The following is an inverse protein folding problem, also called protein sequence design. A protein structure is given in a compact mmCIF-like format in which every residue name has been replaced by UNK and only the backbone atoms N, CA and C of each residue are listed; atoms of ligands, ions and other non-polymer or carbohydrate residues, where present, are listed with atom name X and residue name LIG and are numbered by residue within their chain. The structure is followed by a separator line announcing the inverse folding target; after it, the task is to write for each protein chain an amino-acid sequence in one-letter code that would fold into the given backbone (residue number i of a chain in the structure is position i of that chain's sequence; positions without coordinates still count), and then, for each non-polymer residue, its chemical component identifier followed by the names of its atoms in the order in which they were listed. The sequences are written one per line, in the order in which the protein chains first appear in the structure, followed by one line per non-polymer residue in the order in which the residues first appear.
data_IF_817758699040
#
_entry.id   IF_817758699040
#
_cell.length_a   1.000
_cell.length_b   1.000
_cell.length_c   1.000
_cell.angle_alpha   90.00
_cell.angle_beta   90.00
_cell.angle_gamma   90.00
#
_symmetry.space_group_name_H-M   'P 1'
#
loop_
_entity.id
_entity.type
_entity.pdbx_description
1 polymer ?
#
# COMPACT_ATOMS: atom_id res chain seq x y z
N UNK A 1 -24.53 -14.80 4.14
CA UNK A 1 -24.39 -14.22 2.99
C UNK A 1 -22.98 -13.39 3.11
N UNK A 2 -22.09 -13.58 1.81
CA UNK A 2 -20.94 -13.39 2.17
C UNK A 2 -20.83 -11.55 2.04
N UNK A 3 -19.89 -11.01 2.59
CA UNK A 3 -20.20 -9.81 3.19
C UNK A 3 -18.77 -8.96 2.36
N UNK A 4 -18.82 -7.99 1.25
CA UNK A 4 -17.88 -7.52 0.14
C UNK A 4 -17.91 -6.33 0.83
N UNK A 5 -16.75 -5.72 0.40
CA UNK A 5 -16.07 -4.16 1.01
C UNK A 5 -17.22 -3.28 0.32
N UNK A 6 -17.54 -2.28 1.31
CA UNK A 6 -17.79 -1.31 0.63
C UNK A 6 -17.47 -0.18 1.95
N UNK A 7 -17.11 1.15 0.69
CA UNK A 7 -16.73 2.35 1.61
C UNK A 7 -17.36 3.26 2.31
N UNK A 8 -19.32 2.99 2.48
CA UNK A 8 -20.17 4.31 3.19
C UNK A 8 -19.34 4.83 4.46
N UNK A 9 -19.23 4.13 5.77
CA UNK A 9 -18.63 4.51 6.87
C UNK A 9 -17.49 5.48 6.40
N UNK A 10 -16.66 4.48 5.62
CA UNK A 10 -15.11 5.50 5.30
C UNK A 10 -15.73 7.04 3.91
N UNK A 11 -16.75 6.83 3.57
CA UNK A 11 -17.06 8.58 2.71
C UNK A 11 -17.51 9.08 3.42
N UNK A 12 -18.69 9.04 4.45
CA UNK A 12 -19.25 9.75 5.56
C UNK A 12 -18.23 10.77 6.15
N UNK A 13 -16.88 10.45 6.57
CA UNK A 13 -16.21 10.97 6.70
C UNK A 13 -15.30 12.25 5.82
N UNK A 14 -15.71 12.10 5.00
CA UNK A 14 -15.58 13.21 3.54
C UNK A 14 -13.92 13.94 3.94
N UNK A 15 -13.27 12.39 4.02
CA UNK A 15 -11.84 13.47 4.09
C UNK A 15 -11.65 13.34 2.72
N UNK A 16 -9.70 14.07 2.42
CA UNK A 16 -9.66 13.90 1.23
C UNK A 16 -9.13 12.79 0.89
N UNK A 17 -8.10 12.13 1.70
CA UNK A 17 -7.37 11.08 1.09
C UNK A 17 -8.14 9.84 2.25
N UNK A 18 -8.14 8.78 1.52
CA UNK A 18 -8.69 7.98 2.17
C UNK A 18 -8.02 6.47 2.30
N UNK A 19 -7.08 5.75 3.00
CA UNK A 19 -6.74 4.64 2.61
C UNK A 19 -7.23 3.37 3.00
N UNK A 20 -7.33 1.97 2.38
CA UNK A 20 -8.00 0.81 2.37
C UNK A 20 -6.99 -0.17 2.57
N UNK A 21 -6.49 -0.40 3.96
CA UNK A 21 -5.83 -1.77 4.17
C UNK A 21 -6.59 -3.16 4.38
N UNK A 22 -6.41 -4.31 3.80
CA UNK A 22 -6.83 -5.34 4.01
C UNK A 22 -6.91 -6.73 3.15
N UNK A 23 -7.30 -7.79 3.59
CA UNK A 23 -7.13 -8.52 2.52
C UNK A 23 -7.53 -8.95 1.42
N UNK A 24 -6.96 -9.47 0.47
CA UNK A 24 -6.89 -9.84 -1.24
C UNK A 24 -8.31 -10.06 -1.44
N UNK A 25 -9.10 -9.85 -2.47
CA UNK A 25 -10.02 -9.81 -2.83
C UNK A 25 -11.76 -9.90 -2.42
N UNK A 26 -11.37 -8.47 -1.10
CA UNK A 26 -12.83 -8.28 -0.70
C UNK A 26 -13.65 -7.46 -1.42
N UNK A 27 -13.00 -6.77 -2.29
CA UNK A 27 -13.66 -5.99 -3.18
C UNK A 27 -13.57 -4.44 -3.09
N UNK A 28 -12.29 -4.29 -2.26
CA UNK A 28 -11.87 -2.92 -2.44
C UNK A 28 -11.98 -1.65 -3.36
N UNK A 29 -11.12 -1.69 -4.22
CA UNK A 29 -11.33 -1.16 -5.44
C UNK A 29 -12.48 -1.54 -6.43
N UNK A 30 -13.17 -2.36 -6.14
CA UNK A 30 -14.58 -3.02 -6.89
C UNK A 30 -15.48 -1.82 -6.68
N UNK A 31 -15.69 -1.45 -5.36
CA UNK A 31 -16.57 -0.58 -4.80
C UNK A 31 -16.51 0.61 -5.20
N UNK A 32 -15.20 1.11 -5.40
CA UNK A 32 -15.02 2.55 -5.56
C UNK A 32 -14.96 2.37 -7.00
N UNK A 33 -14.78 1.73 -7.74
CA UNK A 33 -15.26 1.94 -9.13
C UNK A 33 -16.34 2.10 -9.68
N UNK A 34 -17.25 0.83 -8.85
CA UNK A 34 -18.67 0.82 -9.25
C UNK A 34 -19.47 2.66 -9.02
N UNK A 35 -18.74 2.84 -7.70
CA UNK A 35 -19.37 4.63 -7.54
C UNK A 35 -19.17 5.14 -8.59
N UNK A 36 -17.67 5.38 -9.27
CA UNK A 36 -17.02 6.40 -9.95
C UNK A 36 -17.88 6.26 -11.67
N UNK A 37 -17.96 4.88 -11.62
CA UNK A 37 -18.26 4.60 -13.52
C UNK A 37 -20.06 5.12 -12.93
N UNK A 38 -20.74 4.63 -12.24
CA UNK A 38 -22.24 5.01 -11.68
C UNK A 38 -22.77 6.24 -11.79
N UNK A 39 -21.61 6.83 -11.08
CA UNK A 39 -21.84 8.67 -10.86
C UNK A 39 -21.66 9.10 -12.51
N UNK A 40 -20.36 8.78 -13.06
CA UNK A 40 -20.06 9.38 -14.44
C UNK A 40 -21.41 8.95 -15.35
N UNK A 41 -21.88 7.95 -15.34
CA UNK A 41 -22.95 7.38 -16.10
C UNK A 41 -24.33 8.60 -15.84
N UNK A 42 -24.36 8.74 -14.65
CA UNK A 42 -26.02 8.86 -13.87
C UNK A 42 -25.81 10.78 -14.54
N UNK A 43 -24.34 11.29 -14.55
CA UNK A 43 -24.07 12.53 -15.05
C UNK A 43 -23.56 12.99 -16.58
N UNK A 44 -24.25 11.60 -17.29
CA UNK A 44 -23.12 11.78 -18.76
C UNK A 44 -22.08 12.79 -18.85
N UNK A 45 -20.93 12.01 -18.08
CA UNK A 45 -19.84 12.26 -18.19
C UNK A 45 -19.33 13.55 -17.34
N UNK A 46 -20.28 14.45 -16.91
CA UNK A 46 -20.15 15.34 -16.12
C UNK A 46 -19.01 15.75 -14.70
N UNK A 47 -19.38 14.04 -13.61
CA UNK A 47 -18.99 13.93 -13.20
C UNK A 47 -18.23 12.38 -12.91
N UNK A 48 -18.05 12.07 -11.62
CA UNK A 48 -17.61 10.75 -11.47
C UNK A 48 -16.47 9.89 -12.40
N UNK A 49 -16.56 9.19 -12.54
CA UNK A 49 -14.54 8.50 -13.10
C UNK A 49 -14.08 8.10 -12.32
N UNK A 50 -12.65 7.63 -12.77
CA UNK A 50 -11.87 6.76 -11.97
C UNK A 50 -10.15 7.14 -12.34
N UNK A 51 -9.41 7.59 -11.78
CA UNK A 51 -8.06 7.94 -12.03
C UNK A 51 -7.16 6.48 -11.64
N UNK A 52 -7.31 5.64 -12.52
CA UNK A 52 -6.45 4.19 -11.77
C UNK A 52 -5.03 4.61 -12.09
N UNK A 53 -4.23 4.60 -10.87
CA UNK A 53 -3.02 4.80 -10.64
C UNK A 53 -2.34 3.59 -10.00
N UNK A 54 -0.88 3.77 -10.93
CA UNK A 54 -0.13 2.70 -10.51
C UNK A 54 1.21 3.17 -10.05
N UNK A 55 2.18 2.37 -9.84
CA UNK A 55 3.89 3.59 -8.84
C UNK A 55 4.56 3.22 -10.78
N UNK A 56 4.77 2.57 -11.20
CA UNK A 56 5.49 2.27 -12.47
C UNK A 56 4.66 2.41 -13.93
N UNK A 57 4.93 3.16 -14.63
CA UNK A 57 4.53 3.61 -16.10
C UNK A 57 4.33 2.20 -16.95
N UNK A 58 4.86 1.34 -16.80
CA UNK A 58 5.09 -0.04 -17.28
C UNK A 58 3.41 -0.99 -16.99
N UNK A 59 3.13 -0.86 -15.91
CA UNK A 59 1.94 -1.24 -15.04
C UNK A 59 0.95 -0.74 -15.51
N UNK A 60 0.86 -0.04 -16.43
CA UNK A 60 -0.54 0.61 -17.02
C UNK A 60 -0.35 0.73 -18.20
N UNK A 61 -1.06 -0.68 -18.60
CA UNK A 61 -1.42 -0.97 -20.38
C UNK A 61 -2.41 -0.89 -20.75
N UNK A 62 -2.87 -0.59 -21.96
CA UNK A 62 -4.46 -1.16 -22.53
C UNK A 62 -5.50 -2.11 -22.05
N UNK A 63 -4.76 -3.53 -21.64
CA UNK A 63 -4.70 -4.63 -21.40
C UNK A 63 -4.91 -4.48 -19.64
N UNK A 64 -4.47 -3.99 -19.22
CA UNK A 64 -4.32 -3.75 -17.42
C UNK A 64 -5.77 -2.56 -16.80
N UNK A 65 -6.10 -1.77 -18.23
CA UNK A 65 -7.30 -0.73 -17.63
C UNK A 65 -8.42 -1.88 -18.22
N UNK A 66 -8.26 -2.40 -19.36
CA UNK A 66 -9.44 -2.90 -19.82
C UNK A 66 -9.96 -4.34 -18.85
N UNK A 67 -8.86 -4.86 -18.64
CA UNK A 67 -9.40 -6.15 -17.38
C UNK A 67 -9.36 -5.37 -16.11
N UNK A 68 -9.63 -4.79 -15.83
CA UNK A 68 -9.36 -4.05 -14.28
C UNK A 68 -10.85 -4.14 -13.67
N UNK A 69 -12.14 -4.16 -14.16
CA UNK A 69 -13.16 -4.79 -14.29
C UNK A 69 -14.06 -5.46 -14.90
N UNK A 70 -14.30 -6.61 -14.50
CA UNK A 70 -14.88 -7.71 -14.82
C UNK A 70 -16.48 -7.54 -15.25
N UNK A 71 -16.38 -8.10 -16.30
CA UNK A 71 -17.43 -7.18 -17.87
C UNK A 71 -18.61 -8.15 -16.95
N UNK A 72 -19.29 -9.02 -16.22
CA UNK A 72 -20.18 -9.38 -15.43
C UNK A 72 -20.27 -8.04 -14.69
N UNK A 73 -19.55 -8.06 -13.77
CA UNK A 73 -19.76 -6.65 -12.89
C UNK A 73 -20.11 -5.45 -14.06
N UNK A 74 -20.04 -5.27 -14.62
CA UNK A 74 -19.68 -4.01 -15.92
C UNK A 74 -21.41 -4.12 -16.21
N UNK A 75 -21.49 -5.21 -16.51
CA UNK A 75 -23.14 -5.05 -17.37
C UNK A 75 -24.08 -4.93 -15.95
N UNK A 76 -24.09 -5.97 -15.18
CA UNK A 76 -24.87 -5.50 -13.38
C UNK A 76 -24.84 -4.10 -13.18
N UNK A 77 -23.66 -2.76 -13.37
CA UNK A 77 -23.61 -1.95 -12.87
C UNK A 77 -24.45 -1.10 -13.75
N UNK A 78 -24.80 -1.25 -14.90
CA UNK A 78 -24.77 -0.61 -16.43
C UNK A 78 -26.42 -0.92 -16.93
N UNK A 79 -27.21 -1.73 -15.78
CA UNK A 79 -28.07 -1.90 -16.24
C UNK A 79 -28.02 -3.32 -17.50
N UNK A 80 -27.21 -3.91 -18.05
CA UNK A 80 -26.49 -4.33 -19.42
C UNK A 80 -26.66 -3.40 -20.44
N UNK A 81 -26.31 -1.98 -20.18
CA UNK A 81 -26.38 -1.31 -21.50
C UNK A 81 -24.41 -1.53 -22.20
N UNK A 82 -23.85 -1.17 -21.20
CA UNK A 82 -22.40 -1.75 -21.08
C UNK A 82 -21.59 -2.62 -21.12
N UNK A 83 -20.86 -3.40 -21.92
CA UNK A 83 -20.27 -4.91 -21.35
C UNK A 83 -18.60 -5.04 -20.93
N UNK A 84 -17.85 -4.22 -21.75
CA UNK A 84 -16.68 -4.22 -20.80
C UNK A 84 -15.60 -2.65 -21.19
N UNK A 85 -14.88 -2.42 -20.85
CA UNK A 85 -14.38 -1.52 -21.43
C UNK A 85 -13.02 -1.66 -22.08
N UNK A 86 -13.03 -0.81 -23.34
CA UNK A 86 -12.20 -0.40 -24.52
C UNK A 86 -11.38 0.64 -24.36
N UNK A 87 -9.59 0.61 -24.38
CA UNK A 87 -9.29 1.96 -24.15
C UNK A 87 -8.88 2.32 -25.59
N UNK A 88 -8.52 3.81 -25.78
CA UNK A 88 -7.63 4.77 -26.51
C UNK A 88 -6.41 5.42 -26.10
N UNK A 89 -5.55 4.54 -25.89
CA UNK A 89 -4.08 4.62 -25.32
C UNK A 89 -4.33 4.14 -23.58
N UNK A 90 -4.17 5.28 -22.75
CA UNK A 90 -4.59 5.10 -21.20
C UNK A 90 -5.39 5.31 -20.80
N UNK A 91 -6.87 5.59 -22.11
CA UNK A 91 -8.09 6.14 -21.42
C UNK A 91 -9.31 5.12 -21.68
N UNK A 92 -9.56 4.57 -20.92
CA UNK A 92 -10.85 3.66 -20.71
C UNK A 92 -12.13 3.82 -21.25
N UNK A 93 -13.12 3.67 -22.07
CA UNK A 93 -14.62 3.94 -22.36
C UNK A 93 -15.35 3.00 -22.63
N UNK A 94 -16.45 2.94 -21.79
CA UNK A 94 -17.23 1.81 -21.68
C UNK A 94 -17.81 1.71 -23.25
N UNK A 95 -18.06 -0.04 -23.74
CA UNK A 95 -18.26 -0.59 -24.77
C UNK A 95 -18.81 -1.33 -24.69
N UNK A 96 -20.16 -1.93 -25.90
CA UNK A 96 -20.31 -3.07 -25.99
C UNK A 96 -20.05 -3.64 -27.35
N UNK A 97 -20.31 -4.70 -27.87
CA UNK A 97 -20.25 -5.31 -29.12
C UNK A 97 -21.64 -5.00 -30.14
N UNK A 98 -21.81 -4.65 -31.13
CA UNK A 98 -22.76 -4.17 -31.84
C UNK A 98 -22.93 -4.99 -32.95
N UNK A 99 -21.42 -5.77 -33.86
CA UNK A 99 -21.66 -6.24 -34.92
C UNK A 99 -20.51 -7.39 -35.03
N UNK A 100 -20.07 -8.69 -35.60
CA UNK A 100 -18.92 -9.11 -35.18
C UNK A 100 -18.81 -8.84 -36.95
N UNK A 101 -17.43 -8.28 -37.73
CA UNK A 101 -17.08 -9.01 -38.90
C UNK A 101 -16.94 -9.92 -39.76
N UNK A 102 -17.09 -10.09 -41.04
CA UNK A 102 -16.67 -11.23 -41.66
C UNK A 102 -15.38 -11.77 -41.29
N UNK A 103 -14.08 -11.43 -40.03
CA UNK A 103 -12.92 -11.72 -40.18
C UNK A 103 -13.54 -12.47 -38.76
N UNK A 104 -14.57 -12.42 -37.98
CA UNK A 104 -14.52 -13.00 -36.68
C UNK A 104 -14.46 -11.31 -35.69
N UNK A 105 -14.02 -9.97 -36.02
CA UNK A 105 -13.49 -9.38 -35.36
C UNK A 105 -14.77 -8.86 -34.87
N UNK A 106 -14.60 -7.99 -33.13
CA UNK A 106 -16.32 -7.53 -33.15
C UNK A 106 -15.34 -6.15 -33.09
N UNK A 107 -16.95 -5.56 -33.33
CA UNK A 107 -17.13 -4.17 -33.61
C UNK A 107 -17.48 -3.89 -32.27
N UNK A 108 -17.46 -2.42 -31.65
CA UNK A 108 -17.79 -1.82 -30.59
C UNK A 108 -18.38 -0.65 -31.05
N UNK A 109 -19.70 -0.28 -30.01
CA UNK A 109 -20.43 0.65 -30.05
C UNK A 109 -19.33 1.48 -28.38
N UNK A 110 -19.16 2.68 -28.54
CA UNK A 110 -18.46 3.48 -27.09
C UNK A 110 -19.08 4.67 -26.33
N UNK A 111 -19.17 4.95 -25.28
CA UNK A 111 -19.87 5.68 -24.70
C UNK A 111 -19.13 6.94 -25.16
N UNK A 112 -19.97 8.01 -25.32
CA UNK A 112 -19.35 9.52 -25.44
C UNK A 112 -18.07 9.93 -24.39
N UNK A 113 -17.94 9.32 -23.68
CA UNK A 113 -17.24 10.07 -22.32
C UNK A 113 -16.39 8.89 -22.13
N UNK A 114 -15.18 9.16 -21.30
CA UNK A 114 -14.01 7.73 -20.70
C UNK A 114 -14.50 8.18 -19.42
N UNK A 115 -14.70 6.56 -19.04
CA UNK A 115 -15.00 6.56 -17.28
C UNK A 115 -13.08 5.95 -16.49
N UNK A 116 -12.31 5.45 -17.16
CA UNK A 116 -11.10 5.50 -16.28
C UNK A 116 -10.00 5.95 -17.05
N UNK A 117 -9.25 6.65 -16.12
CA UNK A 117 -7.90 7.04 -16.76
C UNK A 117 -6.88 6.64 -16.08
N UNK A 118 -5.37 5.62 -17.22
CA UNK A 118 -4.35 5.35 -16.63
C UNK A 118 -3.24 6.78 -15.64
N UNK A 119 -3.03 6.41 -15.02
CA UNK A 119 -2.01 7.67 -14.34
C UNK A 119 -0.77 6.81 -13.43
N UNK A 120 0.81 6.77 -13.95
CA UNK A 120 2.00 6.59 -12.74
C UNK A 120 2.17 7.56 -11.79
N UNK A 121 2.76 6.88 -10.74
CA UNK A 121 3.20 8.11 -10.29
C UNK A 121 4.85 8.15 -10.41
N UNK A 122 5.50 7.27 -11.48
CA UNK A 122 6.75 7.58 -11.82
C UNK A 122 7.07 8.77 -12.97
N UNK A 123 5.64 9.30 -13.30
CA UNK A 123 5.51 10.45 -14.11
C UNK A 123 4.26 11.49 -14.30
N UNK A 124 4.17 11.57 -12.56
CA UNK A 124 3.52 12.52 -12.07
C UNK A 124 3.48 14.21 -12.61
N UNK A 125 4.79 14.32 -13.28
CA UNK A 125 4.88 16.06 -13.88
C UNK A 125 4.22 15.63 -15.00
N UNK A 126 4.18 14.74 -15.53
CA UNK A 126 3.55 14.83 -17.27
C UNK A 126 2.43 15.39 -17.40
N UNK A 127 1.16 14.95 -16.00
CA UNK A 127 0.00 15.30 -16.26
C UNK A 127 -0.41 16.85 -15.72
N UNK A 128 0.18 17.38 -15.72
CA UNK A 128 0.20 18.91 -15.08
C UNK A 128 -0.74 19.57 -15.66
N UNK A 129 -0.81 19.64 -17.18
CA UNK A 129 -1.27 20.56 -18.48
C UNK A 129 -2.85 20.11 -18.52
N UNK A 130 -3.34 18.91 -18.07
CA UNK A 130 -4.51 18.16 -18.36
C UNK A 130 -5.34 18.68 -17.26
N UNK A 131 -7.30 19.07 -17.95
CA UNK A 131 -7.91 18.74 -16.64
C UNK A 131 -8.83 17.50 -17.28
N UNK A 132 -9.09 16.50 -16.03
CA UNK A 132 -9.32 15.13 -16.45
C UNK A 132 -10.81 15.12 -15.60
N UNK A 133 -11.25 16.15 -14.51
CA UNK A 133 -12.67 15.83 -14.10
C UNK A 133 -12.83 14.74 -13.37
N UNK A 134 -12.22 14.14 -12.66
CA UNK A 134 -12.53 13.53 -12.01
C UNK A 134 -12.22 13.08 -10.52
N UNK A 135 -13.63 12.65 -10.30
CA UNK A 135 -14.08 12.38 -8.85
C UNK A 135 -12.82 11.63 -7.54
N UNK A 136 -12.76 10.35 -8.53
CA UNK A 136 -12.24 9.07 -8.08
C UNK A 136 -10.56 9.10 -8.29
N UNK A 137 -9.70 8.88 -7.62
CA UNK A 137 -8.61 8.68 -7.66
C UNK A 137 -8.41 6.86 -6.96
N UNK A 138 -7.53 5.74 -7.88
CA UNK A 138 -7.14 4.82 -6.96
C UNK A 138 -5.97 4.43 -7.04
N UNK A 139 -5.07 4.61 -5.85
CA UNK A 139 -3.71 4.04 -5.84
C UNK A 139 -3.78 2.85 -5.62
N UNK A 140 -3.63 1.76 -6.53
CA UNK A 140 -3.25 0.34 -6.50
C UNK A 140 -2.44 0.19 -5.87
N UNK A 141 -2.08 -0.51 -5.02
CA UNK A 141 -0.69 -1.38 -4.01
C UNK A 141 0.41 -0.34 -3.73
N UNK A 142 -0.30 0.66 -2.64
CA UNK A 142 0.62 1.16 -2.29
C UNK A 142 1.68 1.18 -1.55
N UNK A 143 1.01 -0.17 -0.60
CA UNK A 143 2.14 -1.11 -0.02
C UNK A 143 2.80 -1.66 -1.05
N UNK A 144 4.21 -2.20 -0.53
CA UNK A 144 4.50 -3.16 -1.54
C UNK A 144 5.96 -3.66 -0.43
N UNK A 145 6.52 -4.99 -1.37
CA UNK A 145 7.74 -5.78 -0.52
C UNK A 145 8.55 -5.39 -1.62
N UNK A 146 8.05 -4.58 -3.17
CA UNK A 146 9.59 -4.02 -3.79
C UNK A 146 9.62 -2.97 -3.22
N UNK A 147 10.23 -2.08 -3.87
CA UNK A 147 11.27 -0.70 -3.60
C UNK A 147 9.89 0.58 -3.82
N UNK A 148 9.63 1.89 -3.11
CA UNK A 148 9.14 2.90 -3.27
C UNK A 148 9.98 3.47 -4.05
N UNK A 149 9.25 4.52 -5.52
CA UNK A 149 10.07 5.67 -5.83
C UNK A 149 10.37 6.77 -4.51
N UNK A 150 11.64 7.54 -4.65
CA UNK A 150 12.16 8.19 -4.25
C UNK A 150 11.37 9.67 -3.96
N UNK A 151 11.08 9.59 -2.97
CA UNK A 151 9.71 10.53 -2.02
C UNK A 151 8.32 10.54 -2.73
N UNK A 152 7.95 8.92 -3.05
CA UNK A 152 6.53 8.79 -3.41
C UNK A 152 5.56 9.49 -3.24
N UNK A 153 5.33 9.51 -1.53
CA UNK A 153 4.57 10.27 -0.91
C UNK A 153 4.30 12.21 -1.38
N UNK A 154 5.50 12.44 -1.71
CA UNK A 154 4.88 13.85 -2.07
C UNK A 154 4.68 13.70 -3.72
N UNK A 155 5.12 12.63 -4.38
CA UNK A 155 4.84 12.52 -5.63
C UNK A 155 3.05 11.99 -6.11
N UNK A 156 2.36 11.46 -4.98
CA UNK A 156 1.19 10.80 -5.11
C UNK A 156 0.31 12.31 -4.94
N UNK A 157 1.27 13.23 -3.59
CA UNK A 157 0.58 14.79 -3.05
C UNK A 157 0.51 15.54 -4.82
N UNK A 158 1.37 15.35 -5.38
CA UNK A 158 1.23 15.99 -6.91
C UNK A 158 0.23 15.83 -7.96
N UNK A 159 0.42 14.50 -7.90
CA UNK A 159 -0.93 13.99 -8.57
C UNK A 159 -2.35 14.28 -8.24
N UNK A 160 -2.07 14.04 -6.25
CA UNK A 160 -3.31 14.18 -5.73
C UNK A 160 -4.28 16.00 -6.48
N UNK A 161 -2.98 16.99 -5.99
CA UNK A 161 -3.10 17.90 -6.59
C UNK A 161 -3.36 18.62 -8.34
N UNK A 162 -3.02 18.02 -9.32
CA UNK A 162 -3.31 17.56 -10.71
C UNK A 162 -4.45 17.20 -10.94
N UNK A 163 -4.78 16.38 -10.22
CA UNK A 163 -6.18 15.61 -10.38
C UNK A 163 -7.52 16.25 -9.74
N UNK A 164 -7.08 16.67 -8.42
CA UNK A 164 -8.14 17.60 -7.83
C UNK A 164 -8.74 18.70 -8.41
N UNK A 165 -7.40 19.60 -8.43
CA UNK A 165 -7.72 21.05 -9.09
C UNK A 165 -8.34 22.12 -8.38
N UNK A 166 -9.94 22.22 -8.87
CA UNK A 166 -11.29 22.60 -8.29
C UNK A 166 -12.01 22.03 -7.94
N UNK A 167 -11.73 20.61 -8.42
CA UNK A 167 -13.11 19.44 -8.05
C UNK A 167 -12.86 19.50 -6.87
N UNK A 168 -14.23 19.78 -5.49
CA UNK A 168 -14.37 19.84 -4.33
C UNK A 168 -14.75 18.36 -3.94
N UNK A 169 -15.61 17.80 -4.84
CA UNK A 169 -15.89 16.13 -4.92
C UNK A 169 -15.05 15.36 -5.08
N UNK A 170 -13.86 15.76 -5.40
CA UNK A 170 -12.69 14.88 -6.05
C UNK A 170 -11.82 13.84 -4.17
N UNK A 171 -11.90 12.45 -4.50
CA UNK A 171 -11.33 11.76 -3.40
C UNK A 171 -10.73 10.50 -4.05
N UNK A 172 -9.45 10.78 -3.14
CA UNK A 172 -8.12 9.88 -3.26
C UNK A 172 -8.23 8.38 -2.50
N UNK A 173 -8.07 7.46 -2.72
CA UNK A 173 -7.86 6.14 -2.34
C UNK A 173 -6.64 5.26 -2.82
N UNK A 174 -6.02 5.03 -1.24
CA UNK A 174 -4.69 4.25 -1.42
C UNK A 174 -5.44 2.74 -1.25
N UNK A 175 -5.10 1.69 -2.35
CA UNK A 175 -5.43 0.55 -1.88
C UNK A 175 -4.47 -0.14 -1.80
N UNK A 176 -3.76 -1.32 -0.85
CA UNK A 176 -2.99 -2.51 -0.27
C UNK A 176 -4.15 -3.29 0.40
N UNK A 177 -3.26 -4.48 0.32
CA UNK A 177 -3.30 -5.92 1.18
C UNK A 177 -2.17 -5.15 2.30
N UNK A 178 -2.48 -5.46 3.46
CA UNK A 178 -1.49 -5.69 4.44
C UNK A 178 -0.34 -6.18 4.62
N UNK A 179 0.82 -5.60 4.34
CA UNK A 179 2.25 -6.58 3.58
C UNK A 179 3.27 -6.16 4.66
N UNK A 180 3.64 -4.55 5.47
CA UNK A 180 4.37 -3.76 5.63
C UNK A 180 3.93 -3.18 6.80
N UNK A 181 4.60 -3.06 7.78
CA UNK A 181 4.54 -1.57 8.99
C UNK A 181 5.24 -0.44 8.90
N UNK A 182 6.22 -0.89 7.93
CA UNK A 182 7.27 0.44 7.30
C UNK A 182 7.01 0.35 6.01
N UNK A 183 6.29 1.94 5.95
CA UNK A 183 6.19 2.58 4.49
C UNK A 183 6.48 3.72 4.75
N UNK A 184 6.78 4.83 3.46
CA UNK A 184 6.78 5.75 3.27
C UNK A 184 5.82 6.89 3.83
N UNK A 185 4.80 6.56 3.81
CA UNK A 185 3.47 7.40 3.70
C UNK A 185 3.27 7.57 5.16
N UNK A 186 3.23 6.29 6.11
CA UNK A 186 3.13 6.45 7.49
C UNK A 186 4.01 7.47 8.37
N UNK A 187 5.15 7.62 7.69
CA UNK A 187 6.38 8.68 8.41
C UNK A 187 6.06 9.59 7.74
N UNK A 188 5.87 10.22 6.44
CA UNK A 188 5.79 11.36 5.52
C UNK A 188 4.53 12.25 5.80
N UNK A 189 3.02 11.51 6.28
CA UNK A 189 1.80 11.96 6.86
C UNK A 189 1.63 11.77 7.85
N UNK A 190 2.58 11.31 8.74
CA UNK A 190 2.01 11.28 10.02
C UNK A 190 1.01 10.43 10.71
N UNK A 191 1.20 9.40 10.13
CA UNK A 191 0.01 7.93 10.27
C UNK A 191 0.59 7.66 12.02
N UNK A 192 0.38 7.87 12.95
CA UNK A 192 0.90 7.55 14.20
C UNK A 192 0.27 6.46 14.92
N UNK A 193 -0.85 6.32 14.40
CA UNK A 193 -1.42 4.60 14.89
C UNK A 193 -1.49 3.52 13.94
N UNK A 194 -1.28 3.89 12.75
CA UNK A 194 -0.83 3.10 11.90
C UNK A 194 -0.75 1.65 12.08
N UNK A 195 0.50 1.41 12.54
CA UNK A 195 0.96 -0.01 13.06
C UNK A 195 0.21 -0.81 14.52
N UNK A 196 -0.79 -0.01 15.21
CA UNK A 196 -1.48 -0.30 16.45
C UNK A 196 -3.04 -0.66 16.17
N UNK A 197 -3.41 -0.19 14.70
CA UNK A 197 -4.65 -0.06 14.20
C UNK A 197 -5.49 -1.39 14.23
N UNK A 198 -6.52 -1.93 14.90
CA UNK A 198 -7.40 -2.96 15.06
C UNK A 198 -7.53 -3.27 13.28
N UNK A 199 -7.78 -4.47 12.80
CA UNK A 199 -8.95 -4.90 12.17
C UNK A 199 -10.40 -4.32 12.22
N UNK A 200 -11.21 -3.58 11.39
CA UNK A 200 -12.60 -3.32 11.52
C UNK A 200 -12.94 -2.23 12.16
N UNK A 201 -11.42 -1.37 12.01
CA UNK A 201 -11.67 0.32 12.51
C UNK A 201 -10.99 1.47 11.50
N UNK A 202 -11.46 2.99 11.96
CA UNK A 202 -10.96 3.56 10.79
C UNK A 202 -10.66 4.76 12.10
N UNK A 203 -9.51 4.73 11.42
CA UNK A 203 -8.79 6.06 11.99
C UNK A 203 -8.61 7.53 11.08
N UNK A 204 -8.45 8.47 11.72
CA UNK A 204 -9.04 9.94 11.18
C UNK A 204 -7.49 10.59 11.72
N UNK A 205 -6.57 10.84 10.52
CA UNK A 205 -5.49 12.13 10.72
C UNK A 205 -5.60 14.07 9.86
N UNK A 206 -4.69 14.14 10.39
CA UNK A 206 -4.23 15.81 9.67
C UNK A 206 -3.44 15.98 9.19
N UNK A 207 -3.03 16.13 7.90
CA UNK A 207 -1.47 16.45 7.28
C UNK A 207 -1.69 17.67 7.41
N UNK A 208 -0.85 18.59 7.81
CA UNK A 208 -0.22 20.11 7.54
C UNK A 208 -0.25 20.47 6.67
N UNK A 209 -0.45 21.32 5.85
CA UNK A 209 -0.28 21.66 4.28
C UNK A 209 1.19 22.46 4.61
N UNK A 210 1.40 23.18 5.51
CA UNK A 210 2.76 24.21 5.57
C UNK A 210 2.08 25.53 4.90
N UNK A 211 0.81 26.06 4.89
CA UNK A 211 0.24 26.60 4.44
C UNK A 211 -0.88 27.38 5.08
N UNK A 212 -1.34 28.88 5.22
CA UNK A 212 -2.50 29.46 5.67
C UNK A 212 -3.48 29.81 4.62
N UNK A 213 -4.54 29.89 5.58
CA UNK A 213 -6.14 30.46 4.31
C UNK A 213 -5.81 31.90 4.72
N UNK A 214 -7.13 32.45 4.14
CA UNK A 214 -7.74 33.77 3.88
C UNK A 214 -7.48 34.64 5.02
N UNK A 215 -8.22 33.79 6.25
CA UNK A 215 -8.81 34.14 7.65
C UNK A 215 -6.95 33.73 8.30
N UNK A 216 -5.63 33.27 8.29
CA UNK A 216 -4.44 32.80 8.42
C UNK A 216 -4.85 31.90 9.59
N UNK A 217 -5.71 30.80 9.39
CA UNK A 217 -5.99 29.93 9.97
C UNK A 217 -4.94 28.61 8.83
N UNK A 218 -4.57 28.01 9.92
CA UNK A 218 -3.53 26.63 9.42
C UNK A 218 -4.41 25.40 8.12
N UNK A 219 -3.63 25.71 6.95
CA UNK A 219 -4.48 24.51 6.20
C UNK A 219 -3.95 23.27 6.23
N UNK A 220 -5.31 22.52 6.89
CA UNK A 220 -4.74 20.27 6.51
C UNK A 220 -5.86 19.97 5.75
N UNK A 221 -5.35 18.97 5.26
CA UNK A 221 -5.59 17.69 4.35
C UNK A 221 -6.30 17.12 5.66
N UNK A 222 -7.32 15.95 5.04
CA UNK A 222 -7.99 15.29 5.94
C UNK A 222 -7.67 13.64 5.56
N UNK A 223 -6.95 13.07 5.91
CA UNK A 223 -6.44 11.35 5.75
C UNK A 223 -7.95 10.35 6.80
N UNK A 224 -8.39 9.41 6.24
CA UNK A 224 -9.18 8.45 6.88
C UNK A 224 -8.07 7.11 6.45
N UNK A 225 -7.98 6.25 7.21
CA UNK A 225 -7.21 5.10 7.12
C UNK A 225 -8.03 3.59 7.34
N UNK A 226 -9.18 3.15 7.07
CA UNK A 226 -9.59 1.82 7.63
C UNK A 226 -8.77 0.65 7.14
N UNK A 227 -8.45 -0.19 8.21
CA UNK A 227 -8.23 -1.20 8.48
C UNK A 227 -9.53 -2.26 8.35
N UNK A 228 -9.17 -2.66 7.43
CA UNK A 228 -10.78 -3.73 6.86
C UNK A 228 -10.59 -5.31 7.90
N UNK A 229 -11.97 -5.53 8.27
CA UNK A 229 -11.97 -6.74 9.29
C UNK A 229 -12.17 -7.81 8.01
N UNK A 230 -12.84 -7.13 7.23
CA UNK A 230 -12.97 -8.18 6.19
C UNK A 230 -12.24 -9.26 5.90
N UNK A 231 -12.09 -10.80 5.87
CA UNK A 231 -11.40 -11.80 5.20
C UNK A 231 -12.05 -12.28 3.89
N UNK A 232 -10.93 -13.13 3.46
CA UNK A 232 -11.33 -13.67 1.82
C UNK A 232 -12.18 -14.66 1.98
N UNK A 233 -12.48 -14.79 3.71
CA UNK A 233 -13.26 -16.16 3.83
C UNK A 233 -14.86 -16.83 3.11
N UNK A 234 -14.97 -17.39 2.54
CA UNK A 234 -16.25 -17.47 0.98
C UNK A 234 -15.76 -16.98 0.03
N UNK A 235 -14.56 -16.65 -0.41
CA UNK A 235 -14.93 -16.33 -1.91
C UNK A 235 -13.56 -17.45 -2.39
N UNK A 236 -13.01 -18.63 -2.24
CA UNK A 236 -12.24 -19.36 -2.42
C UNK A 236 -13.20 -20.57 -3.13
N UNK A 237 -12.54 -21.15 -4.28
CA UNK A 237 -13.79 -22.39 -4.09
C UNK A 237 -13.26 -23.23 -3.17
N UNK A 238 -14.68 -23.95 -2.89
CA UNK A 238 -14.48 -25.28 -1.83
C UNK A 238 -13.58 -26.19 -1.92
N UNK A 239 -13.38 -26.41 -2.98
CA UNK A 239 -12.38 -27.45 -3.64
C UNK A 239 -10.57 -27.11 -3.34
N UNK A 240 -10.36 -25.49 -3.14
CA UNK A 240 -9.47 -25.30 -3.15
C UNK A 240 -8.72 -25.29 -1.47
N UNK A 241 -10.13 -24.23 -0.67
CA UNK A 241 -10.07 -24.31 0.61
C UNK A 241 -9.48 -25.92 1.15
N UNK A 242 -10.24 -27.14 0.83
CA UNK A 242 -10.21 -28.29 1.12
C UNK A 242 -8.30 -28.79 0.92
N UNK A 243 -8.00 -28.26 -0.25
CA UNK A 243 -6.73 -29.03 -0.40
C UNK A 243 -6.06 -28.01 0.49
N UNK A 244 -5.94 -26.45 0.74
CA UNK A 244 -4.91 -25.86 1.36
C UNK A 244 -5.26 -26.09 2.98
N UNK A 245 -7.02 -26.34 3.61
CA UNK A 245 -6.63 -26.81 5.58
C UNK A 245 -5.74 -27.52 5.72
N UNK A 246 -5.27 -28.53 5.20
CA UNK A 246 -4.60 -29.09 5.54
C UNK A 246 -2.72 -28.96 5.33
N UNK A 247 -2.36 -28.01 5.02
CA UNK A 247 -1.18 -27.34 4.60
C UNK A 247 -0.97 -26.31 5.05
N UNK A 248 -0.58 -26.12 6.22
CA UNK A 248 0.54 -24.75 6.60
C UNK A 248 1.05 -24.00 5.79
N UNK A 249 0.34 -23.86 4.54
CA UNK A 249 1.09 -23.35 3.20
C UNK A 249 1.05 -21.88 3.27
N UNK A 250 1.90 -21.21 2.85
CA UNK A 250 2.08 -19.73 2.67
C UNK A 250 1.13 -19.20 1.82
N UNK A 251 0.72 -20.03 0.51
CA UNK A 251 -0.27 -19.90 -0.46
C UNK A 251 -1.42 -19.69 0.61
N UNK A 252 -1.93 -20.62 1.35
CA UNK A 252 -3.02 -20.08 2.23
C UNK A 252 -3.15 -19.20 3.26
N UNK A 253 -2.11 -18.47 3.85
CA UNK A 253 -2.26 -17.06 3.94
C UNK A 253 -2.08 -16.08 3.18
N UNK A 254 -1.69 -15.80 2.08
CA UNK A 254 -2.02 -15.10 0.78
C UNK A 254 -3.29 -14.94 0.40
N UNK A 255 -3.72 -15.97 0.24
CA UNK A 255 -5.55 -16.14 -0.29
C UNK A 255 -6.33 -15.84 0.99
N UNK A 256 -6.01 -16.23 2.27
CA UNK A 256 -7.04 -16.18 3.44
C UNK A 256 -7.01 -14.74 4.14
N UNK A 257 -5.69 -14.64 4.56
CA UNK A 257 -5.69 -13.02 5.28
C UNK A 257 -4.78 -12.04 4.50
N UNK A 258 -4.26 -11.87 3.15
CA UNK A 258 -4.04 -10.92 2.13
C UNK A 258 -2.82 -11.20 2.51
N UNK A 259 -2.70 -11.66 3.25
CA UNK A 259 -0.55 -11.35 2.94
C UNK A 259 -0.24 -11.52 2.14
N UNK A 260 1.32 -10.87 1.28
CA UNK A 260 1.94 -11.38 0.29
C UNK A 260 2.82 -12.46 0.32
N UNK A 261 3.06 -13.16 -0.76
CA UNK A 261 4.09 -14.33 -1.10
C UNK A 261 5.27 -13.84 -0.54
N UNK A 262 5.96 -13.77 0.74
CA UNK A 262 7.39 -13.42 1.34
C UNK A 262 8.27 -13.92 -0.05
N UNK A 263 8.65 -12.41 -0.74
CA UNK A 263 9.93 -13.26 -1.82
C UNK A 263 11.15 -13.88 -1.29
N UNK A 264 11.47 -12.94 0.33
CA UNK A 264 12.82 -14.09 1.16
C UNK A 264 12.28 -14.78 1.81
N UNK A 265 13.13 -15.87 2.04
CA UNK A 265 12.51 -16.90 3.28
C UNK A 265 13.66 -16.87 4.15
N UNK A 266 13.38 -16.58 5.38
CA UNK A 266 14.50 -16.28 6.36
C UNK A 266 14.58 -17.28 7.17
N UNK A 267 15.84 -16.86 7.80
CA UNK A 267 16.12 -17.88 8.60
C UNK A 267 15.60 -17.20 10.06
N UNK A 268 13.86 -18.28 10.77
CA UNK A 268 13.24 -18.20 11.54
C UNK A 268 14.35 -19.20 12.61
N UNK A 269 13.88 -18.28 14.07
CA UNK A 269 14.37 -19.34 15.12
C UNK A 269 13.73 -18.99 16.27
N UNK A 270 13.68 -20.36 17.17
CA UNK A 270 12.57 -20.30 18.12
C UNK A 270 13.44 -19.25 19.73
N UNK A 271 12.76 -18.44 19.84
CA UNK A 271 13.02 -18.26 21.18
C UNK A 271 13.82 -18.94 21.94
N UNK A 272 13.10 -20.26 22.50
CA UNK A 272 13.87 -21.25 23.37
C UNK A 272 15.34 -21.52 22.91
N UNK A 273 15.38 -21.71 21.71
CA UNK A 273 16.90 -22.07 21.19
C UNK A 273 17.71 -20.75 21.36
N UNK A 274 17.41 -19.49 21.34
CA UNK A 274 18.32 -18.49 21.77
C UNK A 274 18.37 -18.24 23.03
N UNK A 275 17.46 -18.61 23.54
CA UNK A 275 17.76 -18.11 25.28
C UNK A 275 18.45 -18.83 25.76
N UNK A 276 19.40 -20.03 24.94
CA UNK A 276 20.37 -20.84 25.41
C UNK A 276 21.58 -20.63 25.00
N UNK A 277 21.32 -19.63 24.44
CA UNK A 277 22.90 -19.10 24.35
C UNK A 277 23.33 -17.85 24.75
N UNK A 278 24.76 -17.88 25.09
CA UNK A 278 25.30 -16.51 25.74
C UNK A 278 25.18 -15.36 24.50
N UNK A 279 24.47 -14.50 24.85
CA UNK A 279 24.77 -13.05 23.87
C UNK A 279 26.28 -12.52 24.02
N UNK A 280 26.56 -12.05 23.37
CA UNK A 280 27.81 -11.42 22.79
C UNK A 280 27.90 -10.19 22.94
N UNK A 281 26.99 -9.32 22.16
CA UNK A 281 27.09 -7.85 21.54
C UNK A 281 25.42 -8.00 20.81
N UNK A 282 25.22 -6.56 21.36
CA UNK A 282 23.67 -5.89 21.02
C UNK A 282 23.56 -4.76 20.37
N UNK A 283 22.51 -3.99 19.69
CA UNK A 283 22.68 -2.80 19.41
C UNK A 283 21.06 -2.36 19.25
N UNK A 284 20.76 -1.30 18.83
CA UNK A 284 19.33 -1.25 18.00
C UNK A 284 19.76 -0.37 16.83
N UNK A 285 18.38 -1.27 16.15
CA UNK A 285 18.18 0.05 14.46
C UNK A 285 17.41 0.81 15.08
N UNK A 286 17.07 1.94 15.21
CA UNK A 286 15.61 2.85 15.72
C UNK A 286 15.59 3.84 14.21
N UNK A 287 14.22 3.58 13.66
CA UNK A 287 13.75 4.44 13.00
C UNK A 287 12.65 4.90 13.19
N UNK A 288 11.76 6.29 12.63
CA UNK A 288 10.66 7.10 13.13
C UNK A 288 9.44 5.82 13.84
N UNK A 289 9.57 5.00 12.71
CA UNK A 289 8.10 4.33 12.65
C UNK A 289 8.46 2.42 13.25
N UNK A 290 10.03 2.17 12.76
CA UNK A 290 10.34 1.00 13.22
C UNK A 290 11.50 1.02 14.35
N UNK A 291 11.91 0.19 15.09
CA UNK A 291 13.08 -0.06 16.22
C UNK A 291 12.58 -1.57 16.44
N UNK A 292 14.67 -2.16 15.85
CA UNK A 292 14.88 -3.51 16.17
C UNK A 292 15.68 -3.86 16.73
N UNK A 293 15.92 -4.58 17.90
CA UNK A 293 17.24 -5.08 18.56
C UNK A 293 17.54 -6.26 17.71
N UNK A 294 19.22 -5.66 17.54
CA UNK A 294 20.23 -7.09 16.69
C UNK A 294 20.97 -7.07 18.29
N UNK A 295 20.81 -8.80 18.01
CA UNK A 295 21.71 -9.18 18.73
C UNK A 295 22.44 -10.86 18.50
N UNK A 296 23.84 -9.99 18.80
CA UNK A 296 24.49 -11.53 18.13
C UNK A 296 24.96 -12.20 19.25
N UNK A 297 25.00 -13.67 18.79
CA UNK A 297 25.24 -14.97 18.95
C UNK A 297 26.42 -15.85 18.21
N UNK A 298 27.11 -16.62 19.05
CA UNK A 298 27.83 -17.50 18.24
C UNK A 298 27.57 -19.01 19.00
N UNK A 299 27.13 -19.89 17.26
CA UNK A 299 26.49 -21.14 17.41
C UNK A 299 27.68 -21.76 16.57
N UNK A 300 28.45 -22.45 16.54
CA UNK A 300 29.03 -22.95 15.50
C UNK A 300 29.67 -22.03 14.72
N UNK A 301 29.03 -20.59 14.16
CA UNK A 301 29.18 -19.22 13.43
C UNK A 301 28.25 -18.41 14.43
N UNK A 302 29.38 -17.35 14.03
CA UNK A 302 27.97 -16.07 14.47
C UNK A 302 27.30 -15.64 13.51
N UNK A 303 26.32 -15.07 14.21
CA UNK A 303 25.04 -15.04 13.71
C UNK A 303 24.39 -13.62 14.79
N UNK A 304 23.11 -12.81 13.77
CA UNK A 304 22.78 -12.22 14.16
C UNK A 304 21.34 -11.91 14.20
N UNK A 305 20.81 -12.59 15.34
CA UNK A 305 19.10 -12.67 15.71
C UNK A 305 18.58 -11.53 15.63
N UNK A 306 17.36 -10.88 15.13
CA UNK A 306 16.55 -9.86 14.84
C UNK A 306 15.36 -9.82 15.24
N UNK A 307 14.96 -8.75 16.18
CA UNK A 307 13.46 -8.50 17.26
C UNK A 307 13.21 -7.58 16.67
N UNK A 308 11.79 -7.28 16.61
CA UNK A 308 11.58 -6.05 16.64
C UNK A 308 11.18 -5.49 18.29
N UNK A 309 12.00 -4.11 18.46
CA UNK A 309 11.40 -3.65 19.71
C UNK A 309 10.62 -2.29 19.73
N UNK A 310 10.38 -2.12 21.21
CA UNK A 310 9.49 -0.53 21.63
C UNK A 310 10.20 0.77 20.85
N UNK A 311 9.41 1.48 20.42
CA UNK A 311 10.71 2.55 19.99
C UNK A 311 11.51 3.19 21.02
N UNK A 312 10.88 3.62 22.26
CA UNK A 312 11.32 3.71 23.85
C UNK A 312 12.66 2.70 23.82
N UNK A 313 13.61 2.56 23.85
CA UNK A 313 14.72 2.55 24.58
C UNK A 313 15.20 2.25 26.14
N UNK A 314 14.89 1.60 26.77
CA UNK A 314 15.43 1.88 28.21
C UNK A 314 17.27 2.20 28.43
N UNK A 315 17.38 3.14 29.12
CA UNK A 315 18.72 3.29 29.74
C UNK A 315 19.94 3.99 27.89
N UNK A 316 18.97 4.66 26.86
CA UNK A 316 19.32 5.08 25.88
C UNK A 316 20.87 5.57 25.94
N UNK A 317 21.26 6.16 26.95
CA UNK A 317 22.53 6.58 26.69
C UNK A 317 23.75 5.62 27.01
N UNK A 318 23.77 4.65 27.60
CA UNK A 318 24.09 3.31 27.38
C UNK A 318 24.23 2.32 26.52
N UNK A 319 23.12 2.40 25.54
CA UNK A 319 23.10 1.71 24.50
C UNK A 319 23.26 1.83 23.21
N UNK A 320 23.86 1.34 22.14
CA UNK A 320 24.29 1.65 20.87
C UNK A 320 23.25 1.43 19.91
N UNK A 321 22.91 2.75 19.53
CA UNK A 321 21.88 2.99 18.72
C UNK A 321 22.20 3.91 17.57
N UNK A 322 21.78 3.27 16.25
CA UNK A 322 22.04 3.34 14.26
C UNK A 322 20.80 3.86 14.19
N UNK A 323 20.32 4.93 13.53
CA UNK A 323 19.06 5.47 13.19
C UNK A 323 19.53 6.43 12.50
N UNK A 324 18.15 6.79 11.51
CA UNK A 324 17.80 8.30 10.40
C UNK A 324 18.09 9.13 11.51
N UNK A 325 17.93 9.37 12.11
CA UNK A 325 18.06 10.59 12.77
C UNK A 325 18.83 10.74 14.15
N UNK A 326 19.74 11.74 14.56
CA UNK A 326 20.23 11.65 15.59
C UNK A 326 19.75 11.57 16.82
N UNK A 327 20.42 10.56 17.97
CA UNK A 327 19.39 10.34 18.85
C UNK A 327 20.26 11.08 20.34
N UNK A 328 19.83 12.39 20.85
CA UNK A 328 20.96 13.04 21.23
C UNK A 328 21.20 12.51 22.62
N UNK A 329 19.55 11.64 23.44
CA UNK A 329 19.88 11.04 24.43
C UNK A 329 21.36 10.05 24.58
N UNK A 330 21.35 9.51 23.62
CA UNK A 330 22.29 8.46 23.48
C UNK A 330 23.67 8.83 22.66
N UNK A 331 24.62 8.11 23.67
CA UNK A 331 26.00 8.88 23.99
C UNK A 331 26.57 7.86 22.52
N UNK A 332 26.27 6.87 22.04
CA UNK A 332 26.80 5.86 21.05
C UNK A 332 25.94 6.04 19.86
N UNK A 333 25.17 6.95 19.71
CA UNK A 333 24.11 6.98 18.45
C UNK A 333 24.63 7.46 17.50
N UNK A 334 24.50 6.58 16.34
CA UNK A 334 25.11 6.70 14.65
C UNK A 334 24.35 7.01 13.84
N UNK A 335 24.36 7.66 12.53
CA UNK A 335 23.74 7.90 11.28
C UNK A 335 23.94 6.81 10.42
N UNK A 336 23.27 6.10 9.66
CA UNK A 336 23.45 5.76 8.97
C UNK A 336 24.34 5.63 7.72
N UNK A 337 24.62 6.75 7.34
CA UNK A 337 25.48 7.69 6.90
C UNK A 337 27.14 7.37 7.21
N UNK A 338 26.62 7.42 8.46
CA UNK A 338 28.22 7.64 9.27
C UNK A 338 28.83 6.64 9.89
N UNK A 339 28.55 5.23 9.87
CA UNK A 339 28.82 4.11 10.14
C UNK A 339 30.59 3.97 9.91
N UNK A 340 31.35 3.60 10.67
CA UNK A 340 32.49 2.95 11.21
C UNK A 340 32.84 1.79 10.03
N UNK A 341 33.84 1.63 10.08
CA UNK A 341 34.19 0.21 9.19
C UNK A 341 34.02 -0.89 9.66
N UNK A 342 34.38 -0.60 11.01
CA UNK A 342 33.80 -1.95 12.18
C UNK A 342 32.26 -2.22 12.08
N UNK A 343 31.33 -1.03 11.77
CA UNK A 343 29.88 -0.92 12.26
C UNK A 343 29.69 -1.68 10.54
N UNK A 344 29.89 -1.10 9.15
CA UNK A 344 30.05 -1.25 8.35
C UNK A 344 30.13 -2.80 8.10
N UNK A 345 31.13 -3.25 8.18
CA UNK A 345 31.40 -4.73 8.47
C UNK A 345 30.17 -5.35 8.89
N UNK A 346 29.97 -5.31 10.26
CA UNK A 346 29.02 -6.00 11.25
C UNK A 346 27.89 -5.54 10.28
N UNK A 347 27.33 -4.82 10.08
CA UNK A 347 26.20 -4.57 8.64
C UNK A 347 25.70 -5.40 7.72
N UNK A 348 27.33 -5.35 6.81
CA UNK A 348 27.53 -6.74 6.03
C UNK A 348 27.34 -8.17 5.84
N UNK A 349 27.89 -8.57 7.68
CA UNK A 349 27.61 -9.78 8.08
C UNK A 349 26.23 -10.04 8.69
N UNK A 350 25.41 -9.19 8.98
CA UNK A 350 24.16 -9.21 8.84
C UNK A 350 23.04 -9.72 8.23
N UNK A 351 23.27 -9.03 7.08
CA UNK A 351 22.70 -9.13 5.56
C UNK A 351 23.15 -11.04 5.32
N UNK A 352 23.80 -11.67 5.45
CA UNK A 352 24.20 -12.98 4.97
C UNK A 352 23.67 -13.80 6.25
N UNK A 353 23.43 -13.43 7.39
CA UNK A 353 23.40 -14.09 8.74
C UNK A 353 22.43 -13.92 9.79
N UNK A 354 21.79 -13.53 9.22
CA UNK A 354 20.57 -12.67 9.83
C UNK A 354 19.71 -13.92 10.32
N UNK A 355 19.24 -14.09 11.68
CA UNK A 355 18.21 -14.73 11.59
C UNK A 355 17.02 -13.93 12.46
N UNK A 356 16.06 -14.35 12.28
CA UNK A 356 14.50 -13.68 12.66
C UNK A 356 13.17 -14.32 14.02
N UNK A 357 13.15 -13.66 14.67
CA UNK A 357 12.01 -13.66 15.64
C UNK A 357 10.72 -14.67 14.49
N UNK A 358 10.01 -13.82 13.70
CA UNK A 358 9.28 -14.37 12.54
C UNK A 358 9.25 -13.33 11.21
N UNK A 359 8.92 -13.97 9.87
CA UNK A 359 9.06 -13.52 8.72
C UNK A 359 8.51 -12.24 8.67
N UNK A 360 7.58 -11.68 9.51
CA UNK A 360 7.18 -10.23 9.15
C UNK A 360 7.92 -9.32 9.78
N UNK A 361 9.07 -9.77 10.78
CA UNK A 361 10.29 -8.99 11.34
C UNK A 361 11.14 -8.88 10.38
N UNK A 362 11.65 -10.55 9.46
CA UNK A 362 12.65 -9.97 8.50
C UNK A 362 11.72 -9.06 7.18
N UNK A 363 10.98 -9.15 6.86
CA UNK A 363 10.40 -8.40 5.81
C UNK A 363 10.44 -6.50 6.21
N UNK A 364 10.02 -6.47 7.47
CA UNK A 364 10.29 -4.97 8.27
C UNK A 364 11.47 -4.57 8.07
N UNK A 365 12.48 -5.39 8.54
CA UNK A 365 13.78 -4.76 8.67
C UNK A 365 14.23 -4.61 7.70
N UNK A 366 14.56 -5.45 6.50
CA UNK A 366 14.74 -5.27 4.99
C UNK A 366 14.53 -4.32 4.31
N UNK A 367 12.87 -3.98 4.71
CA UNK A 367 12.22 -2.91 3.82
C UNK A 367 12.68 -1.58 4.73
N UNK A 368 13.32 -1.53 6.13
CA UNK A 368 14.06 -0.31 6.33
C UNK A 368 15.20 -0.05 6.31
N UNK A 369 15.91 -1.21 5.77
CA UNK A 369 17.72 -1.01 5.38
C UNK A 369 17.24 -0.44 3.95
N UNK A 370 16.58 -0.97 2.91
CA UNK A 370 16.29 -0.47 1.57
C UNK A 370 16.33 0.49 1.19
N UNK A 371 15.54 1.28 2.05
CA UNK A 371 14.92 2.65 2.81
C UNK A 371 15.71 3.54 3.19
N UNK A 372 17.09 3.13 3.65
CA UNK A 372 17.69 4.12 4.19
C UNK A 372 19.32 4.64 3.08
#
# INVERSE_FOLDING_TARGET
MKKYYNADELLKLNCDINIIDGARGIGKSTDICRRGIQERIATAGQRGGIAYIRRKDKQITKATIESYIKEDMLKKWTGGKWETIKCKGKVGYLARVIEIDENGKAIYEYSTYPVIFGFSVSNADDYKSLNYNLDYAIYEEYQTNDYYLDDEPALIMSLFSTIKRENEHFKMFLVANTVCRVNPFVRAWGLSNFNKQKPGTIDRYKLYLGIFDENNNEKYMTIAREYSGLTADGKSNSEIKELLKNRKNRINLMITRGEWEEKRTYLIEKKQYINSLKEIYHCYVKMENACFKLTWYFDKMLFCYITPHKFYINNEENERIISDKYVRSAKYSRHFKGLTAKEDYLFKNVINNARFCDNLTGNEFFTVLENL
#
